data_IF_655007067231
#
_entry.id   IF_655007067231
#
_cell.length_a   1.000
_cell.length_b   1.000
_cell.length_c   1.000
_cell.angle_alpha   90.00
_cell.angle_beta   90.00
_cell.angle_gamma   90.00
#
_symmetry.space_group_name_H-M   'P 1'
#
loop_
_entity.id
_entity.type
_entity.pdbx_description
1 polymer ?
#
# COMPACT_ATOMS: atom_id res chain seq x y z
N UNK A 1 -24.03 17.90 12.47
CA UNK A 1 -22.45 17.11 11.44
C UNK A 1 -21.75 17.49 12.08
N UNK A 2 -21.03 16.79 13.35
CA UNK A 2 -19.97 17.42 13.74
C UNK A 2 -18.56 17.15 12.98
N UNK A 3 -18.15 18.14 12.02
CA UNK A 3 -17.23 18.06 11.14
C UNK A 3 -15.81 17.19 11.62
N UNK A 4 -15.60 15.70 10.69
CA UNK A 4 -14.81 14.94 11.08
C UNK A 4 -13.24 15.52 10.91
N UNK A 5 -12.32 15.82 11.28
CA UNK A 5 -10.93 16.49 10.90
C UNK A 5 -10.35 15.05 9.98
N UNK A 6 -9.83 15.85 8.62
CA UNK A 6 -9.25 15.22 7.80
C UNK A 6 -8.03 14.64 7.88
N UNK A 7 -7.20 13.60 8.36
CA UNK A 7 -5.87 13.57 8.36
C UNK A 7 -4.92 13.28 7.42
N UNK A 8 -3.91 13.81 6.72
CA UNK A 8 -2.94 13.35 5.47
C UNK A 8 -2.37 12.39 6.48
N UNK A 9 -2.37 11.37 6.78
CA UNK A 9 -1.44 10.19 7.00
C UNK A 9 -0.42 10.20 6.43
N UNK A 10 -0.35 10.23 5.01
CA UNK A 10 0.98 10.58 4.42
C UNK A 10 0.74 11.38 2.86
N UNK A 11 1.79 12.10 2.74
CA UNK A 11 1.66 13.54 1.60
C UNK A 11 2.97 13.50 1.10
N UNK A 12 2.93 12.90 -0.10
CA UNK A 12 4.15 13.54 -1.56
C UNK A 12 4.98 12.22 -1.54
N UNK A 13 4.71 10.75 -0.90
CA UNK A 13 5.85 9.87 -1.07
C UNK A 13 6.09 9.35 -1.96
N UNK A 14 7.24 9.62 -2.63
CA UNK A 14 7.73 9.01 -3.87
C UNK A 14 9.06 8.46 -3.54
N UNK A 15 9.01 6.62 -4.03
CA UNK A 15 9.73 5.86 -4.16
C UNK A 15 9.97 4.65 -5.20
N UNK A 16 11.22 4.52 -5.47
CA UNK A 16 11.12 3.05 -6.61
C UNK A 16 12.40 2.08 -5.80
N UNK A 17 11.25 0.55 -5.74
CA UNK A 17 12.39 -0.29 -5.14
C UNK A 17 12.45 -1.73 -6.65
N UNK A 18 13.80 -1.55 -6.63
CA UNK A 18 15.01 -2.36 -8.12
C UNK A 18 13.86 -3.87 -7.33
N UNK A 19 14.11 -4.94 -8.17
CA UNK A 19 14.96 -6.08 -7.69
C UNK A 19 16.51 -6.65 -6.92
N UNK A 20 15.77 -7.40 -5.94
CA UNK A 20 17.03 -7.22 -4.82
C UNK A 20 17.73 -6.31 -4.43
N UNK A 21 16.82 -5.22 -4.29
CA UNK A 21 17.16 -4.39 -3.38
C UNK A 21 16.49 -4.55 -1.97
N UNK A 22 16.80 -3.55 -0.66
CA UNK A 22 16.27 -3.87 0.36
C UNK A 22 15.93 -2.31 0.66
N UNK A 23 14.34 -1.27 0.91
CA UNK A 23 13.91 -0.32 1.36
C UNK A 23 13.85 -0.10 2.71
N UNK A 24 14.09 0.30 3.55
CA UNK A 24 13.76 0.59 4.72
C UNK A 24 12.74 2.25 5.26
N UNK A 25 11.82 1.89 5.39
CA UNK A 25 11.15 2.98 5.83
C UNK A 25 10.95 3.21 7.28
N UNK A 26 11.44 4.44 7.85
CA UNK A 26 12.04 4.61 9.07
C UNK A 26 11.31 6.18 9.29
N UNK A 27 10.94 6.08 10.64
CA UNK A 27 10.11 7.54 11.08
C UNK A 27 9.17 7.29 12.76
N UNK A 28 8.84 8.16 13.49
CA UNK A 28 8.45 8.16 14.75
C UNK A 28 7.09 7.23 14.78
N UNK A 29 6.74 6.62 16.19
CA UNK A 29 4.89 6.40 15.72
C UNK A 29 4.36 7.27 14.96
N UNK A 30 2.96 6.73 14.25
CA UNK A 30 1.98 7.22 13.95
C UNK A 30 2.34 8.25 12.66
N UNK A 31 4.07 8.19 12.28
CA UNK A 31 3.82 8.74 11.23
C UNK A 31 4.00 8.50 9.63
N UNK A 32 2.40 7.28 9.84
CA UNK A 32 2.06 6.59 8.93
C UNK A 32 2.52 5.50 7.77
N UNK A 33 3.76 5.27 8.22
CA UNK A 33 4.30 3.72 8.14
C UNK A 33 3.72 2.30 8.08
N UNK A 34 2.37 2.20 8.80
CA UNK A 34 1.70 1.29 8.29
C UNK A 34 0.34 1.47 7.78
N UNK A 35 0.04 2.87 7.45
CA UNK A 35 -1.33 3.16 6.69
C UNK A 35 -0.21 3.17 5.30
N UNK A 36 0.96 3.63 4.70
CA UNK A 36 1.19 3.03 3.42
C UNK A 36 1.48 1.89 3.15
N UNK A 37 1.81 1.04 3.95
CA UNK A 37 1.49 -0.08 3.95
C UNK A 37 0.47 -0.97 3.25
N UNK A 38 -0.20 -0.50 4.39
CA UNK A 38 -2.11 -1.02 3.81
C UNK A 38 -2.32 -0.36 3.12
N UNK A 39 -1.84 1.13 2.54
CA UNK A 39 -2.30 1.07 1.14
C UNK A 39 -2.27 0.44 0.19
N UNK A 40 -0.61 0.31 -0.12
CA UNK A 40 0.26 -0.49 -0.99
C UNK A 40 -0.78 -1.93 -1.21
N UNK A 41 -1.35 -2.38 -0.36
CA UNK A 41 -2.20 -3.70 -0.24
C UNK A 41 -3.94 -3.52 0.17
N UNK A 42 -4.35 -2.47 -0.36
CA UNK A 42 -4.96 -2.28 -0.56
C UNK A 42 -6.21 -2.93 0.84
N UNK A 43 -5.46 -2.68 1.61
CA UNK A 43 -6.05 -3.12 3.56
C UNK A 43 -6.57 -1.62 3.88
N UNK A 44 -6.67 -1.02 3.02
CA UNK A 44 -7.33 0.92 4.13
C UNK A 44 -8.78 0.34 4.72
N UNK A 45 -8.87 1.18 5.83
CA UNK A 45 -10.24 1.19 5.65
C UNK A 45 -11.39 2.03 4.69
N UNK A 46 -12.90 2.06 5.02
CA UNK A 46 -13.53 2.07 3.98
C UNK A 46 -13.32 3.55 3.99
N UNK A 47 -12.92 4.23 5.36
CA UNK A 47 -13.17 6.11 5.56
C UNK A 47 -11.61 6.63 5.10
N UNK A 48 -10.62 5.25 4.65
CA UNK A 48 -9.65 6.08 4.02
C UNK A 48 -9.88 6.40 2.10
N UNK A 49 -8.70 7.37 2.16
CA UNK A 49 -8.69 7.67 0.34
C UNK A 49 -7.32 7.89 0.05
N UNK A 50 -6.85 7.59 -1.20
CA UNK A 50 -5.66 7.67 -1.24
C UNK A 50 -5.39 8.36 -3.01
N UNK A 51 -4.22 8.75 -3.44
CA UNK A 51 -3.94 9.62 -4.25
C UNK A 51 -2.91 8.88 -4.98
N UNK A 52 -2.54 9.37 -6.05
CA UNK A 52 -1.63 8.84 -7.23
C UNK A 52 -1.51 7.86 -7.53
N UNK A 53 -0.35 6.60 -7.92
CA UNK A 53 0.00 5.37 -7.85
C UNK A 53 0.88 4.62 -7.52
N UNK A 54 0.56 3.23 -7.28
CA UNK A 54 1.92 2.72 -7.08
C UNK A 54 2.11 1.06 -7.91
N UNK A 55 2.53 1.09 -8.22
CA UNK A 55 3.23 0.65 -9.36
C UNK A 55 3.87 -0.79 -9.42
N UNK A 56 3.38 -2.19 -9.42
CA UNK A 56 4.07 -3.30 -9.46
C UNK A 56 4.67 -3.78 -10.80
N UNK A 57 5.24 -4.40 -11.08
CA UNK A 57 5.44 -4.50 -12.57
C UNK A 57 4.23 -6.05 -13.00
N UNK A 58 3.85 -6.26 -14.04
CA UNK A 58 3.55 -7.43 -14.17
C UNK A 58 3.42 -8.46 -14.09
N UNK A 59 3.16 -9.48 -13.86
CA UNK A 59 3.54 -10.72 -13.94
C UNK A 59 3.77 -11.33 -15.74
N UNK A 60 4.78 -12.04 -16.11
CA UNK A 60 4.97 -12.55 -17.86
C UNK A 60 4.84 -11.69 -18.78
N UNK A 61 5.21 -10.47 -18.57
CA UNK A 61 5.06 -9.47 -19.63
C UNK A 61 4.24 -8.73 -19.32
N UNK A 62 3.06 -8.88 -19.11
CA UNK A 62 2.00 -8.22 -18.62
C UNK A 62 2.02 -6.38 -18.18
N UNK A 63 1.53 -5.94 -18.56
CA UNK A 63 1.37 -4.09 -18.15
C UNK A 63 1.33 -4.37 -16.48
N UNK A 64 1.92 -3.50 -15.88
CA UNK A 64 2.25 -3.02 -14.72
C UNK A 64 0.78 -2.98 -13.99
N UNK A 65 0.47 -3.50 -12.55
CA UNK A 65 -0.47 -3.52 -12.06
C UNK A 65 -0.28 -2.08 -10.68
N UNK A 66 -1.49 -0.81 -10.75
CA UNK A 66 -1.42 0.16 -9.92
C UNK A 66 -2.14 -0.75 -8.75
N UNK A 67 -1.46 -0.73 -7.89
CA UNK A 67 -1.98 -1.33 -6.32
C UNK A 67 -3.11 -0.18 -5.63
N UNK A 68 -2.94 1.27 -6.10
CA UNK A 68 -4.25 1.58 -5.59
C UNK A 68 -5.28 1.67 -6.20
N UNK A 69 -5.62 1.16 -7.29
CA UNK A 69 -6.70 1.08 -8.22
C UNK A 69 -7.18 -0.05 -8.80
N UNK A 70 -6.47 -1.11 -8.25
CA UNK A 70 -6.55 -2.47 -9.01
C UNK A 70 -8.21 -3.16 -8.31
N UNK A 71 -8.62 -3.94 -8.77
CA UNK A 71 -10.29 -4.56 -7.98
C UNK A 71 -9.67 -5.46 -6.93
N UNK A 72 -10.54 -5.78 -6.25
CA UNK A 72 -10.51 -7.03 -5.04
C UNK A 72 -9.71 -7.71 -5.55
N UNK A 73 -10.21 -8.37 -6.69
CA UNK A 73 -10.38 -9.69 -7.61
C UNK A 73 -8.65 -9.53 -7.80
N UNK A 74 -8.37 -8.70 -8.75
CA UNK A 74 -6.53 -8.47 -9.26
C UNK A 74 -5.89 -8.78 -7.41
N UNK A 75 -5.91 -7.73 -6.56
CA UNK A 75 -5.42 -7.63 -5.72
C UNK A 75 -5.35 -9.26 -4.87
N UNK A 76 -6.54 -10.09 -5.00
CA UNK A 76 -6.72 -11.08 -4.04
C UNK A 76 -5.91 -12.21 -4.84
N UNK A 77 -6.35 -12.23 -6.48
CA UNK A 77 -5.96 -13.58 -7.34
C UNK A 77 -4.42 -13.28 -7.90
N UNK A 78 -3.70 -12.14 -7.58
CA UNK A 78 -2.14 -11.79 -8.47
C UNK A 78 -1.19 -11.17 -7.59
N UNK A 79 -1.78 -10.51 -6.51
CA UNK A 79 -1.02 -9.67 -5.81
C UNK A 79 -0.41 -10.19 -4.31
N UNK A 80 -1.70 -10.03 -3.44
CA UNK A 80 -1.60 -10.50 -2.26
C UNK A 80 -1.09 -12.40 -2.06
N UNK A 81 -0.20 -12.55 -1.20
CA UNK A 81 0.76 -13.85 -0.85
C UNK A 81 1.25 -14.47 -2.09
N UNK A 82 0.99 -13.76 -3.23
CA UNK A 82 1.91 -14.48 -4.39
C UNK A 82 3.27 -13.78 -4.62
N UNK A 83 3.35 -12.19 -4.69
CA UNK A 83 3.97 -11.00 -4.63
C UNK A 83 4.27 -10.42 -4.01
N UNK A 84 3.50 -9.72 -3.15
CA UNK A 84 3.45 -9.02 -2.18
C UNK A 84 3.00 -9.96 -1.12
N UNK A 85 3.76 -10.02 0.00
CA UNK A 85 3.66 -10.58 1.56
C UNK A 85 3.67 -9.35 2.55
N UNK A 86 2.71 -9.78 3.69
CA UNK A 86 2.64 -8.74 4.43
C UNK A 86 2.84 -9.29 5.71
N UNK A 87 3.84 -9.09 6.41
CA UNK A 87 4.19 -9.48 8.12
C UNK A 87 3.44 -8.49 9.15
N UNK A 88 2.67 -8.54 9.25
CA UNK A 88 1.76 -7.48 9.92
C UNK A 88 3.21 -7.43 11.65
N UNK A 89 2.95 -6.41 11.99
CA UNK A 89 3.44 -5.89 13.79
C UNK A 89 2.88 -6.73 14.66
N UNK A 90 1.76 -7.00 14.76
CA UNK A 90 1.15 -8.05 15.33
C UNK A 90 0.57 -9.25 14.84
N UNK A 91 0.33 -10.11 15.08
CA UNK A 91 -0.25 -11.51 14.40
C UNK A 91 -1.98 -11.07 14.28
N UNK A 92 -2.66 -10.34 15.61
CA UNK A 92 -3.67 -10.60 15.42
C UNK A 92 -4.70 -9.00 15.03
N UNK A 93 -3.80 -8.52 14.26
CA UNK A 93 -4.59 -7.16 13.67
C UNK A 93 -5.34 -7.60 12.68
#
# INVERSE_FOLDING_TARGET
MRGGTHVSAVTDATFDLAAGECLALVGESGCGKSVLASALLGLLPENAQTAGSALIAGPDGQPPVDLLTADERTLARTVRGRRVGLVPQSPAA
#
